data_IF_030860889980
#
_entry.id   IF_030860889980
#
_cell.length_a   1.000
_cell.length_b   1.000
_cell.length_c   1.000
_cell.angle_alpha   90.00
_cell.angle_beta   90.00
_cell.angle_gamma   90.00
#
_symmetry.space_group_name_H-M   'P 1'
#
loop_
_entity.id
_entity.type
_entity.pdbx_description
1 polymer ?
#
# COMPACT_ATOMS: atom_id res chain seq x y z
N UNK A 1 27.64 -19.19 40.42
CA UNK A 1 27.85 -18.22 39.52
C UNK A 1 27.14 -18.53 38.33
N UNK A 2 26.49 -19.59 37.97
CA UNK A 2 26.48 -20.16 36.51
C UNK A 2 24.75 -20.04 36.23
N UNK A 3 23.95 -19.26 37.35
CA UNK A 3 22.33 -19.62 36.52
C UNK A 3 22.18 -18.40 35.47
N UNK A 4 22.82 -18.14 34.95
CA UNK A 4 22.74 -17.00 33.85
C UNK A 4 22.92 -17.54 32.29
N UNK A 5 23.68 -18.63 32.14
CA UNK A 5 23.89 -19.54 31.26
C UNK A 5 23.04 -19.78 30.10
N UNK A 6 22.16 -20.75 31.71
CA UNK A 6 21.12 -21.44 31.30
C UNK A 6 20.03 -20.58 30.76
N UNK A 7 19.99 -19.05 31.06
CA UNK A 7 18.84 -18.43 30.38
C UNK A 7 18.58 -17.82 28.90
N UNK A 8 19.87 -17.96 28.74
CA UNK A 8 20.44 -17.44 26.79
C UNK A 8 19.99 -18.61 26.00
N UNK A 9 20.13 -19.98 26.84
CA UNK A 9 20.20 -20.92 25.49
C UNK A 9 18.84 -21.44 25.98
N UNK A 10 18.01 -21.62 27.37
CA UNK A 10 16.29 -21.50 26.84
C UNK A 10 16.01 -20.57 25.54
N UNK A 11 16.30 -18.95 25.93
CA UNK A 11 15.56 -18.05 25.06
C UNK A 11 15.81 -18.47 23.37
N UNK A 12 16.49 -19.08 23.72
CA UNK A 12 17.78 -19.43 21.70
C UNK A 12 16.10 -20.76 21.44
N UNK A 13 15.98 -21.52 22.12
CA UNK A 13 15.29 -23.13 21.99
C UNK A 13 13.74 -22.12 21.92
N UNK A 14 13.69 -21.06 22.35
CA UNK A 14 11.67 -20.90 22.38
C UNK A 14 12.31 -19.87 21.48
N UNK A 15 13.41 -19.08 20.58
CA UNK A 15 13.20 -18.32 19.48
C UNK A 15 12.97 -19.29 18.06
N UNK A 16 13.78 -20.69 18.25
CA UNK A 16 13.77 -21.95 17.27
C UNK A 16 12.35 -22.35 17.53
N UNK A 17 11.70 -22.94 18.44
CA UNK A 17 10.31 -23.62 18.29
C UNK A 17 9.05 -22.48 17.64
N UNK A 18 9.59 -20.88 17.98
CA UNK A 18 8.51 -19.78 17.44
C UNK A 18 8.61 -19.72 15.87
N UNK A 19 10.08 -19.85 15.45
CA UNK A 19 10.69 -19.92 13.79
C UNK A 19 9.81 -21.19 13.48
N UNK A 20 10.21 -22.27 13.69
CA UNK A 20 9.84 -23.59 13.50
C UNK A 20 7.57 -23.53 13.31
N UNK A 21 7.06 -22.78 14.40
CA UNK A 21 5.28 -22.97 14.53
C UNK A 21 5.38 -22.21 13.42
N UNK A 22 5.87 -20.95 13.08
CA UNK A 22 5.20 -20.00 12.05
C UNK A 22 5.35 -20.46 10.85
N UNK A 23 6.68 -21.03 10.35
CA UNK A 23 7.00 -21.86 9.21
C UNK A 23 6.12 -22.39 8.86
N UNK A 24 5.12 -23.38 9.75
CA UNK A 24 4.13 -24.69 9.90
C UNK A 24 2.76 -23.88 8.82
N UNK A 25 2.47 -22.82 10.01
CA UNK A 25 1.28 -22.58 10.02
C UNK A 25 1.49 -21.57 8.62
N UNK A 26 2.48 -21.03 8.45
CA UNK A 26 2.31 -20.13 7.03
C UNK A 26 2.10 -21.60 5.86
N UNK A 27 2.86 -22.71 5.74
CA UNK A 27 3.04 -23.83 4.76
C UNK A 27 0.98 -23.56 4.84
N UNK A 28 0.27 -24.21 6.28
CA UNK A 28 -1.08 -24.91 5.91
C UNK A 28 -1.28 -23.87 6.10
N UNK A 29 -1.46 -22.04 5.90
CA UNK A 29 -2.50 -21.32 5.30
C UNK A 29 -2.18 -21.33 3.43
N UNK A 30 -1.01 -21.78 3.43
CA UNK A 30 -0.83 -22.18 1.71
C UNK A 30 -1.16 -22.98 1.17
N UNK A 31 -1.00 -24.18 1.64
CA UNK A 31 -1.86 -25.16 1.28
C UNK A 31 -3.47 -25.17 1.11
N UNK A 32 -3.82 -24.82 2.45
CA UNK A 32 -5.39 -23.92 2.52
C UNK A 32 -6.08 -23.16 1.55
N UNK A 33 -5.01 -22.10 0.95
CA UNK A 33 -5.22 -21.17 0.20
C UNK A 33 -5.33 -22.15 -1.90
N UNK A 34 -4.22 -22.79 -1.77
CA UNK A 34 -4.28 -23.95 -2.65
C UNK A 34 -5.51 -24.34 -2.92
N UNK A 35 -6.23 -25.01 -1.79
CA UNK A 35 -7.05 -26.16 -1.40
C UNK A 35 -8.19 -25.31 -2.02
N UNK A 36 -8.60 -23.88 -1.48
CA UNK A 36 -9.97 -23.26 -1.75
C UNK A 36 -9.69 -22.63 -3.79
N UNK A 37 -8.64 -22.87 -4.09
CA UNK A 37 -8.26 -22.42 -5.54
C UNK A 37 -8.41 -23.71 -6.58
N UNK A 38 -8.25 -24.98 -6.17
CA UNK A 38 -8.20 -25.87 -6.79
C UNK A 38 -9.97 -26.21 -6.63
N UNK A 39 -10.34 -26.39 -4.98
CA UNK A 39 -11.88 -26.53 -5.05
C UNK A 39 -12.81 -25.16 -5.58
N UNK A 40 -12.62 -24.11 -6.08
CA UNK A 40 -12.98 -23.21 -7.39
C UNK A 40 -12.90 -23.53 -8.50
N UNK A 41 -12.35 -24.27 -8.72
CA UNK A 41 -12.19 -24.89 -10.42
C UNK A 41 -13.05 -26.32 -10.18
N UNK A 42 -14.08 -26.55 -9.77
CA UNK A 42 -14.83 -27.78 -9.66
C UNK A 42 -15.79 -27.74 -10.94
N UNK A 43 -15.45 -28.44 -12.20
CA UNK A 43 -15.96 -28.45 -13.74
C UNK A 43 -17.08 -27.99 -13.31
N UNK A 44 -18.15 -28.33 -12.11
CA UNK A 44 -19.26 -27.60 -12.22
C UNK A 44 -19.74 -26.60 -12.83
N UNK A 45 -19.14 -25.57 -12.57
CA UNK A 45 -19.50 -24.22 -12.54
C UNK A 45 -19.09 -23.39 -14.13
N UNK A 46 -17.73 -23.97 -14.72
CA UNK A 46 -17.61 -23.73 -16.38
C UNK A 46 -18.71 -24.40 -17.14
N UNK A 47 -19.01 -25.79 -16.68
CA UNK A 47 -19.74 -26.60 -18.00
C UNK A 47 -21.23 -25.96 -17.45
N UNK A 48 -21.96 -25.37 -16.64
CA UNK A 48 -23.27 -24.38 -16.63
C UNK A 48 -23.07 -23.08 -17.03
N UNK A 49 -22.26 -22.54 -17.09
CA UNK A 49 -22.21 -21.30 -17.83
C UNK A 49 -21.94 -21.49 -19.42
N UNK A 50 -21.84 -22.59 -20.06
CA UNK A 50 -21.43 -22.69 -21.29
C UNK A 50 -22.37 -23.31 -22.15
N UNK A 51 -23.51 -24.12 -21.18
CA UNK A 51 -24.90 -24.94 -21.17
C UNK A 51 -25.91 -23.69 -21.50
N UNK A 52 -25.55 -22.34 -20.90
CA UNK A 52 -26.72 -21.20 -20.80
C UNK A 52 -26.19 -20.39 -21.38
N UNK A 53 -24.58 -20.13 -22.16
CA UNK A 53 -24.56 -19.47 -23.50
C UNK A 53 -24.97 -20.10 -24.72
N UNK A 54 -25.18 -21.62 -25.09
CA UNK A 54 -25.84 -22.55 -25.59
C UNK A 54 -26.56 -22.26 -25.75
N UNK A 55 -27.96 -22.42 -24.53
CA UNK A 55 -30.07 -21.90 -25.31
C UNK A 55 -29.55 -20.57 -25.44
N UNK A 56 -28.72 -19.67 -24.70
CA UNK A 56 -29.22 -18.19 -25.47
C UNK A 56 -28.91 -18.21 -26.79
N UNK A 57 -27.54 -18.79 -27.67
CA UNK A 57 -28.05 -18.85 -29.22
C UNK A 57 -28.42 -19.32 -29.51
N UNK A 58 -29.38 -20.50 -29.04
CA UNK A 58 -30.32 -21.31 -29.37
C UNK A 58 -31.76 -20.08 -29.87
N UNK A 59 -31.72 -19.79 -28.73
CA UNK A 59 -32.96 -18.57 -28.57
C UNK A 59 -33.01 -17.40 -29.72
N UNK A 60 -31.88 -16.84 -29.86
CA UNK A 60 -31.39 -15.94 -30.42
C UNK A 60 -31.77 -15.92 -32.38
N UNK A 61 -30.81 -17.39 -32.31
CA UNK A 61 -31.34 -18.30 -33.98
C UNK A 61 -32.99 -18.32 -33.98
N UNK A 62 -33.95 -19.00 -33.01
CA UNK A 62 -35.27 -19.30 -33.15
C UNK A 62 -35.82 -18.47 -33.48
N UNK A 63 -35.45 -17.30 -32.85
CA UNK A 63 -35.93 -15.77 -32.72
C UNK A 63 -36.32 -15.10 -34.25
N UNK A 64 -34.77 -15.49 -34.86
CA UNK A 64 -34.29 -14.65 -36.11
C UNK A 64 -35.12 -15.53 -37.03
N UNK A 65 -35.60 -17.03 -37.02
CA UNK A 65 -36.72 -17.44 -37.96
C UNK A 65 -37.49 -16.86 -37.64
N UNK A 66 -38.62 -16.90 -36.50
CA UNK A 66 -39.88 -16.27 -36.19
C UNK A 66 -39.97 -14.80 -37.20
N UNK A 67 -39.22 -14.14 -36.83
CA UNK A 67 -38.67 -13.00 -37.37
C UNK A 67 -38.81 -12.53 -39.53
N UNK A 68 -38.26 -13.92 -39.44
CA UNK A 68 -38.20 -14.08 -41.00
C UNK A 68 -39.69 -14.67 -41.60
N UNK A 69 -40.42 -15.75 -40.79
CA UNK A 69 -41.89 -16.47 -40.95
C UNK A 69 -42.54 -15.33 -41.02
N UNK A 70 -42.79 -14.10 -40.01
CA UNK A 70 -43.51 -13.09 -39.70
C UNK A 70 -43.41 -12.01 -41.23
N UNK A 71 -42.02 -11.47 -41.63
CA UNK A 71 -41.15 -11.16 -42.75
C UNK A 71 -42.32 -11.52 -43.86
N UNK A 72 -41.85 -12.85 -44.34
CA UNK A 72 -42.84 -13.78 -45.38
C UNK A 72 -44.42 -14.05 -45.01
N UNK A 73 -44.87 -14.31 -44.11
CA UNK A 73 -46.57 -13.67 -44.20
C UNK A 73 -46.76 -12.35 -44.42
N UNK A 74 -46.07 -11.52 -44.19
CA UNK A 74 -46.65 -10.34 -44.45
C UNK A 74 -46.17 -9.74 -46.07
N UNK A 75 -45.58 -10.15 -46.83
CA UNK A 75 -45.33 -10.46 -48.00
C UNK A 75 -46.00 -10.84 -48.87
N UNK A 76 -46.45 -12.21 -48.59
CA UNK A 76 -47.90 -12.89 -49.05
C UNK A 76 -49.35 -11.85 -48.96
N UNK A 77 -49.19 -11.66 -47.82
CA UNK A 77 -50.85 -10.74 -47.54
C UNK A 77 -50.34 -9.15 -48.06
N UNK A 78 -49.65 -8.65 -48.63
CA UNK A 78 -49.61 -7.36 -49.36
C UNK A 78 -49.36 -7.56 -51.09
N UNK A 79 -49.38 -8.64 -51.41
CA UNK A 79 -49.34 -9.07 -53.26
C UNK A 79 -50.82 -8.71 -53.64
N UNK A 80 -50.81 -7.76 -54.42
CA UNK A 80 -51.71 -7.53 -54.86
C UNK A 80 -53.27 -8.81 -55.08
N UNK A 81 -54.06 -8.73 -55.06
CA UNK A 81 -55.09 -9.92 -55.63
C UNK A 81 -55.95 -9.69 -57.00
N UNK A 82 -55.05 -10.36 -57.84
CA UNK A 82 -55.55 -10.58 -58.88
C UNK A 82 -56.69 -12.01 -58.81
N UNK A 83 -57.96 -11.67 -59.06
CA UNK A 83 -59.23 -12.58 -58.80
C UNK A 83 -59.57 -13.95 -58.01
N UNK A 84 -58.63 -15.02 -58.79
CA UNK A 84 -58.34 -16.37 -59.09
C UNK A 84 -56.89 -16.95 -57.39
N UNK A 85 -56.36 -16.00 -57.50
CA UNK A 85 -55.09 -16.40 -56.47
C UNK A 85 -55.15 -16.16 -55.49
N UNK A 86 -56.40 -15.99 -54.76
CA UNK A 86 -56.66 -15.65 -52.90
C UNK A 86 -56.53 -17.44 -52.78
N UNK A 87 -57.56 -18.54 -53.63
CA UNK A 87 -58.07 -19.98 -53.31
C UNK A 87 -56.53 -20.71 -52.92
N UNK A 88 -55.21 -20.10 -53.50
CA UNK A 88 -53.72 -20.85 -53.12
C UNK A 88 -53.17 -20.18 -51.97
N UNK A 89 -53.32 -18.88 -51.46
CA UNK A 89 -52.33 -18.06 -50.79
C UNK A 89 -52.64 -18.64 -49.33
N UNK A 90 -53.91 -18.81 -48.98
CA UNK A 90 -54.72 -19.21 -47.86
C UNK A 90 -54.08 -20.23 -47.60
N UNK A 91 -54.04 -21.38 -47.49
CA UNK A 91 -53.27 -22.60 -46.75
C UNK A 91 -51.50 -22.87 -46.52
N UNK A 92 -51.07 -21.89 -47.46
CA UNK A 92 -49.55 -21.79 -47.29
C UNK A 92 -49.29 -20.59 -45.82
N UNK A 93 -50.39 -19.56 -45.87
CA UNK A 93 -50.10 -18.76 -45.04
C UNK A 93 -50.36 -19.51 -43.53
N UNK A 94 -51.66 -20.19 -43.77
CA UNK A 94 -51.63 -21.16 -42.64
C UNK A 94 -51.24 -22.03 -42.16
N UNK A 95 -50.53 -22.99 -43.14
CA UNK A 95 -49.16 -23.30 -42.65
C UNK A 95 -48.16 -22.53 -42.03
N UNK A 96 -47.59 -21.63 -42.39
CA UNK A 96 -46.92 -20.73 -42.17
C UNK A 96 -46.82 -20.15 -40.40
N UNK A 97 -48.46 -19.77 -40.39
CA UNK A 97 -48.43 -19.57 -38.95
C UNK A 97 -48.79 -20.28 -37.93
N UNK A 98 -49.03 -21.69 -38.30
CA UNK A 98 -48.91 -22.73 -37.25
C UNK A 98 -47.23 -23.15 -36.98
N UNK A 99 -46.54 -22.95 -37.95
CA UNK A 99 -44.88 -23.28 -37.72
C UNK A 99 -44.50 -21.78 -36.71
N UNK A 100 -44.99 -20.87 -36.97
CA UNK A 100 -44.83 -19.60 -36.02
C UNK A 100 -45.31 -19.86 -34.57
N UNK A 101 -46.51 -20.26 -34.54
CA UNK A 101 -47.03 -20.72 -33.47
C UNK A 101 -46.60 -21.98 -32.41
N UNK A 102 -45.94 -22.85 -33.37
CA UNK A 102 -44.80 -23.80 -33.05
C UNK A 102 -43.46 -23.32 -32.11
N UNK A 103 -42.91 -22.07 -33.04
CA UNK A 103 -41.56 -21.98 -33.11
C UNK A 103 -41.60 -21.09 -31.56
N UNK A 104 -43.05 -20.28 -31.32
CA UNK A 104 -43.03 -19.42 -30.46
C UNK A 104 -43.62 -19.77 -29.12
N UNK A 105 -44.26 -21.61 -29.04
CA UNK A 105 -44.02 -21.92 -27.83
C UNK A 105 -42.84 -22.58 -27.74
N UNK A 106 -41.83 -23.06 -28.86
CA UNK A 106 -40.64 -23.84 -28.53
C UNK A 106 -39.99 -22.65 -27.76
N UNK A 107 -39.93 -21.33 -28.21
CA UNK A 107 -38.85 -20.05 -27.52
C UNK A 107 -39.43 -19.60 -26.16
N UNK A 108 -40.87 -20.26 -25.83
CA UNK A 108 -41.30 -19.60 -24.39
C UNK A 108 -41.08 -21.19 -23.80
N UNK A 109 -40.83 -22.49 -24.23
CA UNK A 109 -40.38 -23.24 -23.18
C UNK A 109 -38.53 -23.22 -23.15
N UNK A 110 -37.97 -22.81 -23.97
CA UNK A 110 -36.71 -22.66 -23.62
C UNK A 110 -36.17 -21.29 -23.02
N UNK A 111 -37.13 -20.20 -22.97
CA UNK A 111 -36.97 -19.11 -22.04
C UNK A 111 -37.43 -19.49 -20.58
N UNK A 112 -38.34 -20.41 -20.36
CA UNK A 112 -38.54 -20.92 -19.12
C UNK A 112 -37.76 -22.19 -18.45
N UNK A 113 -36.83 -22.49 -19.50
CA UNK A 113 -35.45 -23.41 -19.16
C UNK A 113 -33.89 -22.20 -18.38
N UNK A 114 -34.31 -21.60 -19.48
CA UNK A 114 -32.34 -19.97 -19.00
C UNK A 114 -33.33 -19.81 -17.39
N UNK A 115 -34.50 -19.88 -17.43
CA UNK A 115 -34.95 -18.52 -16.54
C UNK A 115 -34.69 -19.78 -14.80
N UNK A 116 -35.75 -21.03 -15.18
CA UNK A 116 -34.94 -21.61 -14.17
C UNK A 116 -33.56 -22.17 -13.58
N UNK A 117 -32.66 -22.27 -14.75
CA UNK A 117 -31.24 -22.26 -15.11
C UNK A 117 -30.68 -20.97 -14.46
N UNK A 118 -31.42 -19.84 -14.47
CA UNK A 118 -30.62 -18.83 -13.81
C UNK A 118 -30.67 -18.73 -12.29
N UNK A 119 -31.94 -19.17 -11.26
CA UNK A 119 -32.64 -19.61 -10.69
C UNK A 119 -31.79 -20.57 -9.84
N UNK A 120 -30.91 -21.58 -10.41
CA UNK A 120 -30.60 -22.66 -9.62
C UNK A 120 -29.41 -22.05 -9.47
N UNK A 121 -28.78 -21.43 -10.09
CA UNK A 121 -27.07 -20.63 -10.05
C UNK A 121 -26.75 -19.81 -9.21
N UNK A 122 -27.90 -18.75 -8.74
CA UNK A 122 -28.13 -17.69 -8.13
C UNK A 122 -28.44 -18.16 -6.43
N UNK A 123 -29.32 -19.66 -6.39
CA UNK A 123 -29.30 -20.59 -5.48
C UNK A 123 -28.28 -21.03 -4.71
N UNK A 124 -27.31 -21.60 -5.63
CA UNK A 124 -26.16 -22.13 -5.19
C UNK A 124 -25.09 -21.13 -4.69
N UNK A 125 -24.69 -19.81 -5.75
CA UNK A 125 -23.81 -19.14 -5.01
C UNK A 125 -24.78 -18.00 -3.74
N UNK A 126 -25.77 -18.30 -3.01
CA UNK A 126 -26.14 -18.00 -2.10
C UNK A 126 -25.81 -19.28 -0.80
N UNK A 127 -26.04 -20.65 -1.21
CA UNK A 127 -25.37 -21.66 -0.24
C UNK A 127 -23.79 -21.61 -0.46
N UNK A 128 -23.33 -21.59 -1.36
CA UNK A 128 -21.66 -21.18 -1.30
C UNK A 128 -21.30 -20.02 -0.01
N UNK A 129 -22.10 -18.74 -0.51
CA UNK A 129 -21.81 -18.17 0.21
C UNK A 129 -22.01 -17.79 2.03
N UNK A 130 -22.86 -18.11 2.05
CA UNK A 130 -23.68 -19.29 3.33
C UNK A 130 -22.47 -20.04 4.35
N UNK A 131 -22.47 -20.87 3.54
CA UNK A 131 -21.05 -22.06 3.81
C UNK A 131 -19.62 -20.97 4.40
N UNK A 132 -19.02 -20.23 3.33
CA UNK A 132 -17.93 -19.40 3.63
C UNK A 132 -18.45 -18.21 4.87
N UNK A 133 -19.36 -17.51 4.86
CA UNK A 133 -19.84 -16.92 6.25
C UNK A 133 -19.84 -17.90 7.33
N UNK A 134 -20.27 -19.28 7.29
CA UNK A 134 -20.53 -19.64 8.23
C UNK A 134 -18.62 -20.37 8.75
N UNK A 135 -17.87 -20.25 7.49
CA UNK A 135 -16.79 -20.83 7.95
C UNK A 135 -15.82 -19.74 8.32
N UNK A 136 -16.23 -18.42 8.13
CA UNK A 136 -15.49 -17.44 8.80
C UNK A 136 -15.70 -17.29 10.24
N UNK A 137 -17.00 -17.23 11.09
CA UNK A 137 -17.53 -17.05 12.08
C UNK A 137 -16.48 -18.02 12.96
N UNK A 138 -17.01 -19.72 12.53
CA UNK A 138 -16.37 -20.08 13.31
C UNK A 138 -14.62 -19.68 13.02
N UNK A 139 -13.88 -19.65 12.45
CA UNK A 139 -12.34 -18.92 12.84
C UNK A 139 -12.41 -17.60 13.59
N UNK A 140 -13.53 -16.77 13.53
CA UNK A 140 -13.89 -15.67 14.49
C UNK A 140 -13.30 -16.23 15.77
N UNK A 141 -14.58 -16.96 16.15
CA UNK A 141 -14.83 -17.65 17.58
C UNK A 141 -13.29 -18.35 17.79
N UNK A 142 -12.05 -18.90 16.52
CA UNK A 142 -11.18 -19.59 17.25
C UNK A 142 -10.25 -18.72 17.79
N UNK A 143 -9.87 -17.63 16.62
CA UNK A 143 -9.18 -16.77 17.34
C UNK A 143 -9.85 -15.54 18.60
N UNK A 144 -10.74 -15.23 18.62
CA UNK A 144 -10.94 -14.97 20.08
C UNK A 144 -11.02 -15.72 21.27
N UNK A 145 -10.97 -16.87 20.74
CA UNK A 145 -10.24 -18.02 22.49
C UNK A 145 -8.81 -18.04 22.34
N UNK A 146 -8.25 -17.83 21.76
CA UNK A 146 -6.54 -18.03 21.40
C UNK A 146 -6.32 -16.77 21.96
N UNK A 147 -6.72 -15.65 21.47
CA UNK A 147 -6.67 -13.93 22.36
C UNK A 147 -6.35 -13.93 23.93
N UNK A 148 -8.27 -14.55 24.07
CA UNK A 148 -8.09 -14.66 25.61
C UNK A 148 -7.43 -15.85 26.19
N UNK A 149 -7.15 -16.84 25.84
CA UNK A 149 -5.54 -17.72 26.08
C UNK A 149 -4.58 -17.02 26.33
N UNK A 150 -4.22 -16.51 25.62
CA UNK A 150 -3.03 -15.67 25.59
C UNK A 150 -2.77 -14.47 26.48
N UNK A 151 -4.21 -13.59 27.16
CA UNK A 151 -4.38 -12.46 27.83
C UNK A 151 -3.96 -13.27 29.07
N UNK A 152 -4.98 -14.18 29.17
CA UNK A 152 -4.31 -15.35 30.94
C UNK A 152 -3.32 -15.41 31.28
N UNK A 153 -2.39 -15.96 29.97
CA UNK A 153 -0.73 -15.93 30.16
C UNK A 153 -0.09 -14.97 30.66
N UNK A 154 -0.41 -13.73 29.66
CA UNK A 154 0.04 -12.76 29.98
C UNK A 154 -0.10 -12.16 31.73
N UNK A 155 -1.95 -12.00 31.79
CA UNK A 155 -2.03 -11.81 33.30
C UNK A 155 -1.54 -12.78 34.02
N UNK A 156 -1.49 -13.79 34.42
CA UNK A 156 -0.63 -14.99 34.98
C UNK A 156 1.06 -14.67 35.20
N UNK A 157 1.87 -14.43 33.97
CA UNK A 157 3.12 -13.88 34.08
C UNK A 157 3.13 -12.35 35.28
N UNK A 158 2.75 -12.07 34.64
CA UNK A 158 2.65 -10.45 35.20
C UNK A 158 2.04 -10.30 37.19
N UNK A 159 1.28 -11.67 37.13
CA UNK A 159 1.01 -11.90 38.48
C UNK A 159 2.35 -12.58 38.94
N UNK A 160 2.66 -13.87 38.73
CA UNK A 160 4.08 -14.80 39.04
C UNK A 160 5.66 -13.40 39.04
N UNK A 161 5.25 -12.23 38.22
CA UNK A 161 6.62 -11.35 38.23
C UNK A 161 6.17 -10.83 39.99
N UNK A 162 6.43 -11.46 41.03
CA UNK A 162 6.91 -11.00 42.33
C UNK A 162 7.51 -10.05 41.84
N UNK A 163 7.28 -8.38 42.76
CA UNK A 163 8.02 -7.77 43.44
C UNK A 163 9.44 -7.95 43.80
N UNK A 164 10.20 -8.08 42.88
CA UNK A 164 11.46 -8.40 43.01
C UNK A 164 11.87 -6.93 42.97
N UNK A 165 12.08 -6.69 44.47
CA UNK A 165 13.01 -5.51 44.87
C UNK A 165 13.94 -4.86 44.56
N UNK A 166 14.21 -5.04 43.32
CA UNK A 166 15.35 -4.27 42.16
C UNK A 166 14.95 -3.01 42.15
N UNK A 167 15.03 -2.31 43.25
CA UNK A 167 15.53 -0.86 43.34
C UNK A 167 15.13 -0.03 41.61
N UNK A 168 14.09 0.72 42.08
CA UNK A 168 13.57 1.71 41.17
C UNK A 168 14.93 2.88 41.39
N UNK A 169 15.91 3.00 40.84
CA UNK A 169 17.10 3.11 40.21
C UNK A 169 15.50 4.18 38.67
N UNK A 170 15.10 5.03 39.20
CA UNK A 170 14.07 5.57 38.55
C UNK A 170 14.93 5.79 37.00
N UNK A 171 14.02 5.38 36.38
CA UNK A 171 14.50 5.32 34.71
C UNK A 171 14.06 6.84 34.21
N UNK A 172 15.41 7.68 34.66
CA UNK A 172 15.16 9.31 34.64
C UNK A 172 15.92 9.31 32.62
N UNK A 173 15.63 8.46 32.49
CA UNK A 173 16.20 8.28 31.00
C UNK A 173 14.43 9.42 30.18
N UNK A 174 14.70 10.42 29.55
CA UNK A 174 15.24 10.89 28.55
C UNK A 174 16.47 11.72 29.40
N UNK A 175 15.69 12.24 30.41
CA UNK A 175 16.01 13.34 31.01
C UNK A 175 17.83 13.83 31.51
N UNK A 176 18.37 12.23 32.10
CA UNK A 176 19.27 12.35 32.43
C UNK A 176 20.29 12.41 31.53
N UNK A 177 20.04 12.60 30.44
CA UNK A 177 20.74 12.36 29.34
C UNK A 177 20.77 13.40 28.36
N UNK A 178 19.73 14.22 28.89
CA UNK A 178 19.55 15.85 28.13
C UNK A 178 20.45 16.76 29.35
N UNK A 179 20.39 16.26 30.24
CA UNK A 179 21.42 16.92 31.71
C UNK A 179 22.58 16.68 31.51
N UNK A 180 23.05 15.68 30.95
CA UNK A 180 24.56 15.09 30.93
C UNK A 180 25.34 16.25 30.12
N UNK A 181 26.05 17.05 31.17
CA UNK A 181 27.10 18.24 30.52
C UNK A 181 28.60 17.91 30.39
N UNK A 182 28.71 16.77 30.19
CA UNK A 182 30.00 16.21 30.73
C UNK A 182 30.90 15.91 29.02
N UNK A 183 30.18 15.96 28.15
CA UNK A 183 30.52 15.88 26.90
C UNK A 183 30.68 17.21 26.26
N UNK A 184 32.47 17.38 26.35
CA UNK A 184 33.04 18.41 26.04
C UNK A 184 33.56 18.09 24.52
N UNK A 185 33.14 18.21 23.26
CA UNK A 185 33.50 17.95 22.15
C UNK A 185 35.03 19.22 22.09
N UNK A 186 36.10 18.16 20.78
CA UNK A 186 36.99 19.26 20.74
C UNK A 186 36.52 19.86 19.25
N UNK A 187 36.14 19.72 18.49
CA UNK A 187 35.24 19.87 16.66
C UNK A 187 34.20 21.32 17.30
N UNK A 188 34.63 22.96 16.99
CA UNK A 188 33.52 23.29 16.80
C UNK A 188 32.28 23.30 15.71
N UNK A 189 31.33 23.77 15.81
CA UNK A 189 30.89 23.96 14.36
C UNK A 189 30.91 25.30 13.80
N UNK A 190 30.98 24.91 12.66
CA UNK A 190 31.22 26.19 11.76
C UNK A 190 30.12 27.14 12.59
N UNK A 191 31.10 28.73 12.71
CA UNK A 191 30.00 29.72 12.86
C UNK A 191 30.13 30.95 12.14
N UNK A 192 29.32 31.07 11.13
CA UNK A 192 27.95 31.04 11.69
C UNK A 192 27.69 29.62 10.00
N UNK A 193 26.37 28.70 10.67
CA UNK A 193 26.93 27.53 9.84
C UNK A 193 25.64 27.75 9.09
N UNK A 194 25.74 27.23 7.85
CA UNK A 194 25.16 27.45 6.32
C UNK A 194 23.99 26.56 5.86
N UNK A 195 23.44 26.89 5.50
CA UNK A 195 21.94 26.04 4.83
C UNK A 195 22.57 25.41 3.73
N UNK A 196 22.72 23.69 3.24
CA UNK A 196 23.13 23.47 2.58
C UNK A 196 21.98 23.20 1.96
N UNK A 197 20.39 22.97 2.14
CA UNK A 197 19.36 22.90 0.61
C UNK A 197 17.96 23.58 1.36
N UNK A 198 17.64 23.78 0.30
CA UNK A 198 15.99 23.78 0.72
C UNK A 198 15.04 22.97 -0.62
N UNK A 199 14.43 21.97 0.76
CA UNK A 199 13.54 20.97 -0.06
C UNK A 199 13.52 19.56 0.43
N UNK A 200 12.78 19.06 -0.31
CA UNK A 200 12.68 17.36 1.04
C UNK A 200 13.35 15.81 0.49
N UNK A 201 14.02 16.66 -0.79
CA UNK A 201 14.45 15.57 -1.21
C UNK A 201 15.91 15.27 -1.39
N UNK A 202 16.63 14.97 -1.09
CA UNK A 202 18.35 14.75 -1.37
C UNK A 202 18.81 13.30 -0.76
N UNK A 203 19.66 12.66 -2.14
CA UNK A 203 20.12 11.42 -1.84
C UNK A 203 21.53 10.95 -2.18
N UNK A 204 22.34 11.48 -1.02
CA UNK A 204 23.77 10.66 -1.57
C UNK A 204 23.66 9.18 -1.55
N UNK A 205 23.85 8.34 -2.35
CA UNK A 205 23.56 6.86 -2.89
C UNK A 205 24.77 6.14 -1.99
N UNK A 206 25.44 6.68 -1.39
CA UNK A 206 27.07 6.06 -0.40
C UNK A 206 26.95 6.69 1.21
N UNK A 207 26.62 7.21 1.68
CA UNK A 207 26.06 7.88 3.02
C UNK A 207 24.63 8.19 3.53
N UNK A 208 24.79 7.31 4.80
CA UNK A 208 23.66 7.38 5.55
C UNK A 208 23.32 8.87 6.27
N UNK A 209 22.28 9.60 5.79
CA UNK A 209 21.80 10.42 6.42
C UNK A 209 20.40 10.32 7.51
N UNK A 210 20.87 10.85 8.70
CA UNK A 210 19.87 11.13 9.59
C UNK A 210 18.94 12.53 9.67
N UNK A 211 17.37 12.18 9.05
CA UNK A 211 17.30 13.67 9.17
C UNK A 211 16.31 14.09 10.09
N UNK A 212 16.79 15.56 10.65
CA UNK A 212 15.81 15.49 11.92
C UNK A 212 14.96 16.91 11.64
N UNK A 213 14.04 17.03 12.28
CA UNK A 213 13.24 18.44 11.75
C UNK A 213 13.74 18.87 13.69
N UNK A 214 14.03 20.28 13.73
CA UNK A 214 13.73 21.13 15.22
C UNK A 214 12.73 20.61 16.39
N UNK A 215 11.24 20.20 15.75
CA UNK A 215 10.43 19.69 16.43
C UNK A 215 10.64 18.41 16.91
N UNK A 216 11.86 17.50 15.91
CA UNK A 216 12.10 16.19 16.42
C UNK A 216 12.82 15.91 17.45
N UNK A 217 13.51 16.84 17.78
CA UNK A 217 14.86 16.97 18.70
C UNK A 217 14.55 17.27 19.87
N UNK A 218 15.03 16.99 21.26
CA UNK A 218 15.24 17.77 21.97
C UNK A 218 16.73 17.53 22.15
N UNK A 219 17.61 19.08 22.26
CA UNK A 219 18.77 19.15 22.61
C UNK A 219 18.98 19.58 23.85
N UNK A 220 19.91 19.39 24.57
CA UNK A 220 20.54 18.99 25.69
C UNK A 220 21.55 19.87 25.97
N UNK A 221 22.07 20.55 25.36
CA UNK A 221 23.37 21.53 25.27
C UNK A 221 22.92 22.90 23.64
N UNK A 222 23.21 24.06 23.96
CA UNK A 222 23.25 24.87 23.15
C UNK A 222 23.73 24.82 21.77
N UNK A 223 24.90 24.05 21.95
CA UNK A 223 25.88 23.60 20.77
C UNK A 223 25.49 22.31 20.03
N UNK A 224 24.40 22.22 20.83
CA UNK A 224 23.70 20.87 19.72
C UNK A 224 24.12 19.46 19.78
N UNK A 225 25.27 19.66 20.91
CA UNK A 225 26.31 18.11 20.80
C UNK A 225 25.28 17.03 21.61
N UNK A 226 24.63 17.32 22.10
CA UNK A 226 23.91 16.06 22.30
C UNK A 226 22.44 16.22 22.41
N UNK A 227 20.99 15.18 22.12
CA UNK A 227 19.95 14.91 22.19
C UNK A 227 18.83 13.74 21.95
N UNK A 228 17.50 14.34 22.01
CA UNK A 228 16.82 13.10 22.08
C UNK A 228 16.41 13.00 20.88
N UNK A 229 16.19 12.52 20.06
CA UNK A 229 14.99 12.49 18.87
C UNK A 229 14.01 11.42 19.15
N UNK A 230 12.80 12.11 19.03
CA UNK A 230 11.40 11.75 19.00
C UNK A 230 10.92 10.98 17.78
N UNK A 231 10.14 9.89 17.41
CA UNK A 231 9.58 9.15 16.69
C UNK A 231 8.41 8.78 16.62
N UNK A 232 7.06 8.61 16.75
CA UNK A 232 5.69 7.78 16.25
C UNK A 232 6.21 6.53 16.53
N UNK A 233 5.98 5.71 17.35
CA UNK A 233 5.93 3.85 16.80
C UNK A 233 5.46 3.24 15.83
N UNK A 234 4.28 4.08 15.32
CA UNK A 234 3.48 3.25 14.73
C UNK A 234 3.00 4.63 13.36
N UNK A 235 2.57 4.12 12.27
CA UNK A 235 2.18 5.42 11.35
C UNK A 235 1.03 4.77 10.58
N UNK A 236 0.16 6.09 9.97
CA UNK A 236 -1.01 5.31 9.60
C UNK A 236 -0.92 6.02 8.39
N UNK A 237 -1.08 4.72 7.51
CA UNK A 237 -1.00 5.38 5.59
C UNK A 237 -2.42 5.23 5.50
N UNK A 238 -3.19 5.83 4.90
CA UNK A 238 -4.30 5.50 4.36
C UNK A 238 -4.64 5.29 2.89
N UNK A 239 -3.62 5.03 2.21
CA UNK A 239 -3.35 3.87 0.60
C UNK A 239 -3.24 2.93 0.87
N UNK A 240 -3.34 2.18 2.05
CA UNK A 240 -2.86 0.61 2.50
C UNK A 240 -4.29 -0.08 2.91
N UNK A 241 -5.59 0.61 2.77
CA UNK A 241 -7.04 0.07 2.42
C UNK A 241 -7.28 0.24 4.46
N UNK A 242 -7.40 -1.12 4.13
CA UNK A 242 -7.92 -2.23 5.71
C UNK A 242 -6.63 -1.63 6.83
N UNK A 243 -5.25 -2.40 6.47
CA UNK A 243 -4.23 -2.46 7.14
C UNK A 243 -3.23 -1.15 7.35
N UNK A 244 -3.88 -0.36 7.65
CA UNK A 244 -3.57 1.27 7.33
C UNK A 244 -2.47 1.42 8.46
N UNK A 245 -2.27 0.72 9.42
CA UNK A 245 -1.10 1.11 10.66
C UNK A 245 0.09 0.20 10.23
N UNK A 246 1.01 1.07 10.31
CA UNK A 246 3.00 -0.14 9.67
C UNK A 246 3.18 0.47 11.50
N UNK A 247 4.52 -0.22 11.65
CA UNK A 247 5.22 -0.12 12.69
C UNK A 247 6.09 0.72 12.03
N UNK A 248 6.21 2.06 12.68
CA UNK A 248 7.36 3.25 11.96
C UNK A 248 8.04 3.65 13.43
N UNK A 249 9.30 3.86 13.26
CA UNK A 249 10.18 4.60 13.72
C UNK A 249 11.90 4.58 13.63
N UNK A 250 12.64 4.59 15.04
CA UNK A 250 13.45 4.93 14.95
C UNK A 250 14.25 3.88 14.64
N UNK A 251 13.80 2.84 14.96
CA UNK A 251 14.55 1.20 15.07
C UNK A 251 15.32 0.38 13.48
N UNK A 252 14.55 1.16 12.37
CA UNK A 252 16.03 1.37 11.46
C UNK A 252 16.85 1.87 11.58
N UNK A 253 17.27 2.49 12.50
CA UNK A 253 18.59 3.05 13.18
C UNK A 253 19.39 2.31 14.30
N UNK A 254 20.75 1.36 13.58
CA UNK A 254 21.38 1.06 14.80
C UNK A 254 21.62 1.82 15.99
N UNK A 255 21.95 0.98 16.95
CA UNK A 255 22.33 1.33 17.69
C UNK A 255 23.82 1.10 18.13
N UNK A 256 24.77 1.97 17.93
CA UNK A 256 26.03 2.57 18.14
C UNK A 256 26.19 2.72 16.69
N UNK A 257 25.75 2.95 15.08
CA UNK A 257 25.79 3.05 14.56
C UNK A 257 25.81 5.12 14.41
N UNK A 258 26.59 5.14 13.36
CA UNK A 258 27.06 6.73 12.80
C UNK A 258 26.86 7.18 11.92
N UNK A 259 26.51 8.31 11.92
CA UNK A 259 25.16 8.59 10.99
C UNK A 259 25.55 10.03 10.77
N UNK A 260 25.34 10.85 9.17
CA UNK A 260 25.39 12.12 9.24
C UNK A 260 24.23 12.91 9.18
N UNK A 261 24.12 14.04 10.04
CA UNK A 261 22.86 14.92 10.77
C UNK A 261 22.67 15.90 9.86
N UNK A 262 21.49 16.03 8.89
CA UNK A 262 20.51 17.20 8.48
C UNK A 262 19.83 17.37 9.14
N UNK A 263 19.46 18.75 9.74
CA UNK A 263 18.91 19.09 10.18
C UNK A 263 17.89 20.36 9.67
N UNK A 264 17.11 20.45 9.91
CA UNK A 264 15.73 21.12 9.74
C UNK A 264 15.26 22.06 10.33
N UNK A 265 15.51 23.18 10.40
CA UNK A 265 15.19 24.76 11.30
C UNK A 265 14.59 25.67 10.11
N UNK A 266 13.55 26.35 10.27
CA UNK A 266 13.03 27.43 9.48
C UNK A 266 12.69 26.67 7.87
N UNK A 267 12.34 25.77 8.27
CA UNK A 267 12.55 25.21 6.34
C UNK A 267 13.84 25.11 5.75
N UNK A 268 14.96 25.51 6.49
CA UNK A 268 16.23 25.53 5.65
C UNK A 268 16.89 24.33 6.64
N UNK A 269 17.52 22.93 5.99
CA UNK A 269 18.67 22.24 6.41
C UNK A 269 20.01 22.69 6.07
N UNK A 270 20.28 21.90 7.53
CA UNK A 270 22.01 22.58 7.68
C UNK A 270 22.22 21.34 8.53
N UNK A 271 23.98 21.01 7.57
CA UNK A 271 24.54 19.67 8.25
C UNK A 271 25.34 20.31 9.43
N UNK A 272 24.59 19.27 10.46
CA UNK A 272 25.57 20.01 11.75
C UNK A 272 26.24 18.93 12.23
N UNK A 273 26.43 17.81 11.68
CA UNK A 273 28.20 17.09 11.64
C UNK A 273 27.62 15.31 12.01
N UNK A 274 28.53 14.73 12.07
CA UNK A 274 28.31 13.19 11.85
C UNK A 274 27.93 12.92 13.84
N UNK A 275 26.87 12.28 14.11
CA UNK A 275 26.24 11.73 15.16
C UNK A 275 26.02 10.32 15.73
N UNK A 276 26.63 9.69 16.59
CA UNK A 276 26.13 8.46 17.38
C UNK A 276 24.78 8.61 17.77
N UNK A 277 24.58 6.91 17.57
CA UNK A 277 23.08 6.67 18.05
C UNK A 277 23.55 6.07 19.54
N UNK A 278 23.77 5.97 20.69
CA UNK A 278 23.73 6.05 22.33
C UNK A 278 22.70 4.74 22.24
N UNK A 279 21.45 5.06 21.98
CA UNK A 279 20.50 4.22 22.97
C UNK A 279 19.09 4.90 22.00
N UNK A 280 18.25 3.89 21.94
CA UNK A 280 16.95 3.87 21.51
C UNK A 280 16.08 3.31 22.10
N UNK A 281 14.61 3.95 22.71
CA UNK A 281 13.97 3.07 23.88
C UNK A 281 12.47 3.85 23.40
N UNK A 282 11.34 3.07 23.88
CA UNK A 282 10.31 3.19 23.70
C UNK A 282 9.92 4.34 25.08
N UNK A 283 9.31 4.83 24.88
CA UNK A 283 9.08 6.04 26.18
C UNK A 283 7.49 5.72 27.00
N UNK A 284 7.61 5.69 28.00
CA UNK A 284 6.70 4.98 28.84
C UNK A 284 5.34 5.91 28.87
N UNK A 285 4.16 5.58 29.21
CA UNK A 285 2.68 6.53 28.75
C UNK A 285 2.60 7.59 29.19
N UNK A 286 2.86 7.69 30.92
CA UNK A 286 3.28 8.31 31.92
C UNK A 286 4.11 9.37 31.02
N UNK A 287 4.89 9.66 30.77
CA UNK A 287 6.28 10.60 30.11
C UNK A 287 5.27 11.38 28.99
N UNK A 288 4.98 10.58 27.79
CA UNK A 288 3.94 10.87 26.42
C UNK A 288 3.13 11.93 26.72
N UNK A 289 2.14 11.82 27.90
CA UNK A 289 1.12 12.61 28.25
C UNK A 289 1.63 14.00 28.61
N UNK A 290 3.04 13.71 29.41
CA UNK A 290 3.18 14.93 30.43
C UNK A 290 4.59 15.60 28.50
N UNK A 291 4.36 15.31 27.44
CA UNK A 291 4.89 16.52 26.36
C UNK A 291 4.09 17.83 26.17
N UNK A 292 5.22 18.76 25.27
CA UNK A 292 4.04 20.18 25.46
C UNK A 292 3.38 20.27 24.04
N UNK A 293 2.30 20.46 24.18
CA UNK A 293 0.84 20.77 22.78
C UNK A 293 1.82 20.70 21.40
N UNK A 294 2.79 21.36 21.79
CA UNK A 294 3.75 21.48 20.26
C UNK A 294 4.50 20.39 19.38
N UNK A 295 5.15 19.28 20.30
CA UNK A 295 5.63 18.27 20.10
C UNK A 295 4.42 17.26 19.91
N UNK A 296 3.47 17.27 20.56
CA UNK A 296 1.97 16.30 20.73
C UNK A 296 1.65 16.66 19.02
N UNK A 297 1.41 17.56 18.66
CA UNK A 297 0.96 18.30 17.06
C UNK A 297 2.00 17.39 16.14
N UNK A 298 2.37 17.77 16.33
CA UNK A 298 3.67 17.25 15.42
C UNK A 298 4.16 15.61 15.35
N UNK A 299 4.04 14.77 16.42
CA UNK A 299 3.82 13.71 16.68
C UNK A 299 2.70 12.84 15.96
N UNK A 300 1.17 13.53 15.80
CA UNK A 300 0.19 13.76 15.31
C UNK A 300 0.45 13.60 14.00
N UNK A 301 1.19 14.88 13.40
CA UNK A 301 1.14 15.46 12.22
C UNK A 301 2.34 14.24 11.81
N UNK A 302 3.14 13.54 12.02
CA UNK A 302 4.43 12.40 11.48
C UNK A 302 3.61 10.60 11.52
N UNK A 303 2.31 11.02 12.67
CA UNK A 303 1.69 9.49 12.43
C UNK A 303 0.77 9.21 11.24
N UNK A 304 0.29 10.22 10.25
CA UNK A 304 0.23 10.25 9.33
C UNK A 304 0.85 10.36 8.32
N UNK A 305 1.07 9.09 7.08
CA UNK A 305 1.90 9.91 5.72
C UNK A 305 1.10 10.53 4.76
N UNK A 306 -0.09 10.14 4.49
CA UNK A 306 -0.76 11.17 3.79
C UNK A 306 -2.01 12.22 3.73
N UNK A 307 -1.56 13.68 4.23
CA UNK A 307 -2.27 14.47 5.17
C UNK A 307 -4.08 14.76 4.01
N UNK A 308 -3.69 14.26 3.22
CA UNK A 308 -4.80 14.91 1.77
C UNK A 308 -5.48 13.26 2.14
N UNK A 309 -5.46 12.32 2.32
CA UNK A 309 -6.00 11.38 2.09
C UNK A 309 -7.16 11.13 3.29
N UNK A 310 -6.02 11.64 4.50
CA UNK A 310 -6.54 11.14 6.48
C UNK A 310 -8.51 11.80 6.23
N UNK A 311 -9.02 11.57 6.89
CA UNK A 311 -10.25 12.28 7.16
C UNK A 311 -9.92 13.06 8.48
N UNK A 312 -10.46 14.12 8.64
CA UNK A 312 -10.17 14.95 9.20
C UNK A 312 -10.28 14.69 10.90
N UNK A 313 -11.47 13.63 11.42
CA UNK A 313 -11.80 13.30 12.68
C UNK A 313 -10.83 12.15 13.36
N UNK A 314 -10.03 11.57 12.31
CA UNK A 314 -8.96 10.82 12.51
C UNK A 314 -7.47 11.62 13.39
N UNK A 315 -7.75 13.18 12.88
CA UNK A 315 -6.20 14.13 13.77
C UNK A 315 -7.06 14.47 14.64
N UNK A 316 -8.11 14.32 15.22
CA UNK A 316 -8.75 14.55 17.00
C UNK A 316 -8.60 13.41 17.30
N UNK A 317 -9.08 12.21 17.06
CA UNK A 317 -8.72 10.64 17.66
C UNK A 317 -7.30 10.72 17.78
N UNK A 318 -6.05 10.88 16.83
CA UNK A 318 -4.46 10.62 17.08
C UNK A 318 -4.42 11.76 18.22
N UNK A 319 -4.84 13.14 18.45
CA UNK A 319 -4.84 13.83 19.74
C UNK A 319 -5.16 13.50 20.45
N UNK A 320 -6.26 13.31 20.54
CA UNK A 320 -6.88 12.34 22.13
C UNK A 320 -5.76 11.24 22.57
N UNK A 321 -5.57 10.09 21.44
CA UNK A 321 -4.67 9.29 21.91
C UNK A 321 -3.27 9.44 22.40
N UNK A 322 -2.77 10.24 21.85
CA UNK A 322 -1.08 10.83 22.82
C UNK A 322 -1.56 11.73 23.70
N UNK A 323 -2.62 12.38 24.12
CA UNK A 323 -2.98 12.97 25.28
C UNK A 323 -3.44 11.90 26.04
N UNK A 324 -4.26 10.85 25.94
CA UNK A 324 -4.23 9.51 26.89
C UNK A 324 -2.91 8.87 26.80
N UNK A 325 -2.09 9.06 26.35
CA UNK A 325 -1.10 8.40 26.31
C UNK A 325 -0.81 6.55 25.81
N UNK A 326 -2.00 6.37 24.88
CA UNK A 326 -2.16 5.43 24.15
C UNK A 326 -1.42 4.98 23.09
N UNK A 327 -0.88 6.34 22.34
CA UNK A 327 0.16 5.81 21.42
C UNK A 327 1.34 5.98 21.98
N UNK A 328 2.13 4.70 21.71
CA UNK A 328 3.94 4.70 21.84
C UNK A 328 4.68 6.21 21.25
N UNK A 329 5.64 5.97 22.07
CA UNK A 329 6.71 7.07 21.28
C UNK A 329 8.05 6.71 21.19
N UNK A 330 8.91 6.19 20.07
CA UNK A 330 10.18 6.04 20.25
C UNK A 330 10.83 7.13 20.21
N UNK A 331 11.95 6.98 21.27
CA UNK A 331 13.08 8.12 21.63
C UNK A 331 14.52 7.17 20.70
N UNK A 332 15.33 8.35 20.77
CA UNK A 332 16.68 7.79 20.58
C UNK A 332 17.61 9.06 20.91
N UNK A 333 18.52 8.47 21.56
CA UNK A 333 19.68 9.74 22.42
C UNK A 333 20.84 9.49 21.47
N UNK A 334 20.98 10.71 20.87
CA UNK A 334 21.84 11.14 19.99
C UNK A 334 23.09 12.04 20.37
N UNK A 335 24.34 11.91 19.84
CA UNK A 335 25.38 12.49 20.22
C UNK A 335 26.21 12.48 19.58
N UNK A 336 26.89 14.11 18.86
CA UNK A 336 28.03 14.77 18.09
C UNK A 336 29.16 13.94 18.27
N UNK A 337 29.64 13.20 17.37
CA UNK A 337 31.22 12.46 17.61
C UNK A 337 32.02 13.45 16.67
N UNK A 338 31.57 14.28 15.44
CA UNK A 338 32.60 14.91 14.62
C UNK A 338 31.70 15.49 13.93
N UNK A 339 32.56 16.62 12.74
CA UNK A 339 32.16 16.91 11.93
C UNK A 339 32.62 16.90 10.44
N UNK A 340 32.22 16.45 9.63
CA UNK A 340 32.66 15.96 8.11
C UNK A 340 32.87 17.13 7.47
N UNK A 341 33.67 18.01 7.12
CA UNK A 341 34.55 19.38 6.48
C UNK A 341 34.38 19.15 5.11
N UNK A 342 35.29 17.66 4.15
CA UNK A 342 34.87 18.44 3.28
C UNK A 342 33.20 17.26 2.68
N UNK A 343 32.42 16.54 3.68
CA UNK A 343 31.00 16.62 2.70
C UNK A 343 30.05 18.11 3.08
N UNK A 344 30.43 18.66 4.47
CA UNK A 344 30.16 20.25 4.50
C UNK A 344 30.35 21.20 3.13
N UNK A 345 31.55 21.55 2.73
CA UNK A 345 31.77 21.93 1.51
C UNK A 345 31.38 21.33 0.44
N UNK A 346 31.45 20.20 0.34
CA UNK A 346 30.65 19.59 -0.82
C UNK A 346 28.63 19.60 -0.75
N UNK A 347 28.34 19.81 -0.42
CA UNK A 347 26.77 20.04 0.42
C UNK A 347 26.75 21.46 -0.08
N UNK A 348 27.62 22.80 0.49
CA UNK A 348 27.55 23.82 0.05
C UNK A 348 27.78 24.53 -1.61
N UNK A 349 28.88 23.47 -1.81
CA UNK A 349 28.92 23.63 -3.32
C UNK A 349 27.84 23.24 -3.96
N UNK A 350 26.90 22.41 -3.76
CA UNK A 350 25.84 21.97 -4.84
C UNK A 350 24.83 22.61 -4.49
N UNK A 351 24.90 23.38 -3.75
CA UNK A 351 23.58 24.28 -3.30
C UNK A 351 23.84 25.53 -3.96
N UNK A 352 25.24 25.81 -4.30
CA UNK A 352 25.42 27.21 -4.97
C UNK A 352 25.46 26.75 -6.50
N UNK A 353 25.55 25.44 -7.28
CA UNK A 353 25.68 25.09 -8.21
C UNK A 353 24.02 24.58 -8.66
N UNK A 354 23.46 24.39 -8.16
CA UNK A 354 21.58 24.49 -7.91
C UNK A 354 21.27 26.03 -8.63
N UNK A 355 21.50 26.85 -7.64
CA UNK A 355 20.80 28.66 -7.85
C UNK A 355 21.18 28.22 -9.23
N UNK A 356 22.43 28.61 -9.65
CA UNK A 356 23.03 29.18 -11.42
C UNK A 356 22.09 28.31 -12.07
N UNK A 357 21.35 27.06 -11.92
CA UNK A 357 20.91 26.61 -12.69
C UNK A 357 19.49 26.98 -12.97
N UNK A 358 18.89 27.67 -12.18
CA UNK A 358 17.39 28.66 -11.90
C UNK A 358 17.14 29.93 -12.44
N UNK A 359 18.85 30.20 -12.57
CA UNK A 359 19.27 31.86 -13.25
C UNK A 359 19.39 31.65 -14.64
N UNK A 360 18.47 30.64 -15.13
CA UNK A 360 18.50 30.56 -17.07
C UNK A 360 17.45 31.56 -17.07
N UNK A 361 17.66 32.24 -18.13
CA UNK A 361 17.21 33.41 -18.47
C UNK A 361 15.23 32.69 -18.45
N UNK A 362 14.24 33.35 -17.92
CA UNK A 362 12.99 32.68 -17.81
C UNK A 362 12.54 32.23 -19.54
N UNK A 363 12.25 31.12 -19.33
CA UNK A 363 12.11 30.41 -21.28
C UNK A 363 10.84 31.14 -21.10
N UNK A 364 11.13 32.06 -22.28
CA UNK A 364 10.37 32.56 -23.32
C UNK A 364 8.82 31.86 -23.27
N UNK A 365 7.79 31.99 -22.86
CA UNK A 365 6.66 31.20 -22.94
C UNK A 365 6.18 31.80 -24.30
N UNK A 366 6.38 30.97 -25.44
CA UNK A 366 6.09 31.48 -26.89
C UNK A 366 4.53 32.11 -27.22
N UNK A 367 4.59 33.68 -27.16
CA UNK A 367 3.37 34.35 -26.99
C UNK A 367 2.44 34.06 -27.79
N UNK A 368 0.92 33.49 -27.35
CA UNK A 368 0.25 33.23 -27.98
C UNK A 368 0.01 34.18 -29.48
N UNK A 369 0.35 33.91 -30.54
CA UNK A 369 0.24 34.78 -31.93
C UNK A 369 1.89 35.44 -32.77
N UNK A 370 2.86 34.15 -32.31
CA UNK A 370 4.00 34.59 -33.02
C UNK A 370 4.34 33.49 -33.94
N UNK A 371 3.94 34.03 -34.94
CA UNK A 371 3.77 33.41 -36.27
C UNK A 371 5.60 32.80 -36.66
N UNK A 372 5.92 31.42 -36.04
CA UNK A 372 7.32 30.69 -36.80
C UNK A 372 6.75 30.46 -38.48
N UNK A 373 6.72 31.43 -38.90
CA UNK A 373 6.90 30.48 -40.85
C UNK A 373 7.83 30.05 -40.88
N UNK A 374 8.84 29.52 -40.70
CA UNK A 374 9.89 29.11 -40.44
C UNK A 374 10.10 27.34 -40.17
N UNK A 375 8.50 26.81 -40.32
CA UNK A 375 8.09 24.99 -40.47
C UNK A 375 9.00 24.36 -41.49
N UNK A 376 10.34 23.87 -41.04
CA UNK A 376 10.99 23.05 -41.53
C UNK A 376 10.12 21.65 -41.67
N UNK A 377 9.45 21.30 -42.60
CA UNK A 377 8.69 20.05 -42.92
C UNK A 377 8.87 18.87 -41.84
N UNK A 378 8.93 18.50 -41.09
CA UNK A 378 8.78 17.04 -40.33
C UNK A 378 8.03 16.40 -40.79
N UNK A 379 8.13 15.28 -42.26
CA UNK A 379 7.68 14.05 -42.96
C UNK A 379 6.93 13.61 -41.62
N UNK A 380 5.60 13.52 -41.48
CA UNK A 380 4.82 12.32 -40.74
C UNK A 380 5.01 11.18 -41.98
N UNK A 381 5.62 10.05 -41.26
CA UNK A 381 5.42 8.58 -41.57
C UNK A 381 3.79 8.52 -42.19
N UNK A 382 3.35 8.00 -43.66
CA UNK A 382 2.33 7.86 -43.79
C UNK A 382 2.23 6.69 -43.71
N UNK A 383 1.47 5.45 -42.95
CA UNK A 383 1.13 4.05 -42.58
C UNK A 383 0.02 3.70 -43.71
N UNK A 384 0.99 3.46 -45.00
CA UNK A 384 -0.22 2.71 -45.78
C UNK A 384 -0.52 1.49 -45.08
N UNK A 385 -1.71 1.85 -46.02
CA UNK A 385 -3.38 0.86 -46.02
C UNK A 385 -3.10 -0.90 -45.94
N UNK A 386 -2.02 -1.40 -46.41
CA UNK A 386 -1.86 -2.90 -46.33
C UNK A 386 -0.84 -3.29 -45.56
N UNK A 387 -2.04 -3.88 -44.16
CA UNK A 387 -1.74 -4.89 -43.32
C UNK A 387 -0.15 -6.14 -43.35
N UNK A 388 0.58 -5.65 -43.63
CA UNK A 388 1.82 -6.87 -43.59
C UNK A 388 2.63 -6.36 -42.39
N UNK A 389 3.21 -7.08 -41.49
CA UNK A 389 3.93 -7.03 -41.04
C UNK A 389 5.76 -7.05 -40.72
N UNK A 390 6.28 -6.31 -41.26
CA UNK A 390 7.66 -6.09 -41.51
C UNK A 390 8.60 -7.52 -40.53
N UNK A 391 8.98 -8.30 -40.92
CA UNK A 391 10.15 -8.98 -40.36
C UNK A 391 11.30 -8.17 -40.02
N UNK A 392 11.75 -7.99 -38.66
CA UNK A 392 13.18 -7.83 -37.76
C UNK A 392 14.22 -8.65 -38.44
N UNK A 393 15.01 -8.58 -39.46
CA UNK A 393 15.95 -9.12 -39.78
C UNK A 393 16.99 -8.57 -38.76
N UNK A 394 17.03 -10.04 -37.70
CA UNK A 394 18.04 -9.71 -36.76
C UNK A 394 19.70 -9.45 -37.17
N UNK A 395 20.41 -8.62 -37.47
CA UNK A 395 21.97 -7.90 -37.49
C UNK A 395 22.68 -8.30 -36.56
N UNK A 396 23.06 -9.64 -36.73
CA UNK A 396 24.05 -9.69 -35.51
C UNK A 396 25.43 -8.56 -34.87
N UNK A 397 25.93 -8.06 -34.21
CA UNK A 397 27.05 -7.96 -34.37
C UNK A 397 27.78 -8.32 -32.95
N UNK A 398 29.12 -9.20 -33.83
CA UNK A 398 30.08 -9.97 -33.07
C UNK A 398 31.22 -7.82 -32.80
N UNK A 399 30.97 -8.46 -31.32
CA UNK A 399 32.25 -7.43 -30.62
C UNK A 399 33.16 -8.44 -30.86
N UNK A 400 34.42 -8.38 -31.06
CA UNK A 400 36.21 -9.06 -31.00
C UNK A 400 36.92 -7.79 -29.96
N UNK A 401 36.89 -8.66 -28.94
CA UNK A 401 38.11 -8.45 -27.91
C UNK A 401 39.53 -9.14 -28.44
N UNK A 402 40.47 -7.79 -28.44
CA UNK A 402 41.89 -7.94 -28.86
C UNK A 402 42.89 -7.66 -27.50
#
# INVERSE_FOLDING_TARGET
MDVAIDDAQLAQQMLRLLGEDLIRVRRELSESRAQLDCRGRSSSADDFQKESLHLREELEVAKGEIDVLRARIQELSSAPHHGDADSLVTPVRDSLQREIDALTTEVAHMKAIEQRHKSFVQTEKIATLKEKIAALRTKCKRNKAARQELQMRLDEALADESPSQNTSQGDSFPEDFLADQSYSLSDPLPDPLQHVFYGAQFQYKKIQFLHLNSREVCWGSKDNTHGVALAPLHQYNPRKGVENWEQYGLSRYQQGGRYELLYMKDHQWSYIGTYEIIETRILPFEKVQGFKPEVQEYLVNRTVTDRTLAPPFLYAMMRNMYAAGALRIECMAIRRVGFNVDLYDDLLRRRDGQRSSLDMPPVSIPIPGQDHRNGGKRQFNRIDSDGQPLQDDARAKKIKFS
#
